data_IF_710522897470
#
_entry.id   IF_710522897470
#
_cell.length_a   1.000
_cell.length_b   1.000
_cell.length_c   1.000
_cell.angle_alpha   90.00
_cell.angle_beta   90.00
_cell.angle_gamma   90.00
#
_symmetry.space_group_name_H-M   'P 1'
#
loop_
_entity.id
_entity.type
_entity.pdbx_description
1 polymer ?
#
# COMPACT_ATOMS: atom_id res chain seq x y z
N UNK A 1 -48.39 -17.91 3.83
CA UNK A 1 -48.39 -17.11 2.15
C UNK A 1 -47.31 -16.09 2.28
N UNK A 2 -46.25 -16.49 3.29
CA UNK A 2 -44.97 -16.19 2.40
C UNK A 2 -44.24 -14.82 2.36
N UNK A 3 -43.11 -14.69 2.58
CA UNK A 3 -42.12 -13.43 3.09
C UNK A 3 -41.74 -13.75 1.58
N UNK A 4 -41.70 -12.41 0.70
CA UNK A 4 -40.82 -11.76 0.01
C UNK A 4 -39.63 -11.00 0.79
N UNK A 5 -38.42 -11.42 0.87
CA UNK A 5 -37.11 -11.13 1.50
C UNK A 5 -36.82 -9.87 0.33
N UNK A 6 -36.16 -8.54 0.67
CA UNK A 6 -35.80 -8.14 -0.02
C UNK A 6 -34.26 -8.14 0.77
N UNK A 7 -33.62 -9.39 -0.04
CA UNK A 7 -32.01 -9.46 -0.26
C UNK A 7 -31.97 -8.47 -1.50
N UNK A 8 -30.95 -6.92 -1.08
CA UNK A 8 -30.81 -6.30 -2.29
C UNK A 8 -29.02 -5.83 -1.91
N UNK A 9 -28.39 -6.67 -2.64
CA UNK A 9 -27.06 -6.14 -2.92
C UNK A 9 -26.03 -5.94 -1.82
N UNK A 10 -25.40 -6.88 -1.81
CA UNK A 10 -23.78 -7.20 -1.54
C UNK A 10 -22.95 -6.36 -2.58
N UNK A 11 -22.59 -5.20 -1.59
CA UNK A 11 -21.53 -4.47 -2.45
C UNK A 11 -20.26 -4.90 -3.16
N UNK A 12 -20.33 -5.48 -4.11
CA UNK A 12 -19.05 -5.89 -4.56
C UNK A 12 -18.02 -4.93 -4.62
N UNK A 13 -17.16 -4.55 -3.28
CA UNK A 13 -16.04 -4.08 -3.47
C UNK A 13 -15.66 -3.69 -4.63
N UNK A 14 -15.42 -3.16 -5.40
CA UNK A 14 -15.13 -2.89 -7.07
C UNK A 14 -13.52 -2.91 -7.05
N UNK A 15 -12.87 -3.65 -8.04
CA UNK A 15 -11.23 -4.57 -8.10
C UNK A 15 -10.77 -2.99 -7.46
N UNK A 16 -11.46 -1.84 -7.83
CA UNK A 16 -10.62 -0.34 -8.00
C UNK A 16 -9.76 -0.22 -6.38
N UNK A 17 -10.24 -1.00 -5.43
CA UNK A 17 -9.66 -0.63 -3.91
C UNK A 17 -9.12 -1.74 -3.45
N UNK A 18 -8.96 -2.82 -4.40
CA UNK A 18 -8.44 -3.83 -3.53
C UNK A 18 -6.96 -3.96 -3.14
N UNK A 19 -6.02 -2.44 -3.77
CA UNK A 19 -4.82 -2.51 -3.49
C UNK A 19 -5.00 -1.45 -1.54
N UNK A 20 -5.82 -0.57 -1.91
CA UNK A 20 -6.11 0.10 -0.79
C UNK A 20 -6.77 -0.50 0.48
N UNK A 21 -7.87 -1.32 0.20
CA UNK A 21 -7.74 -2.28 1.04
C UNK A 21 -7.02 -3.19 1.82
N UNK A 22 -6.29 -3.50 0.94
CA UNK A 22 -5.43 -5.03 1.94
C UNK A 22 -4.24 -3.82 2.49
N UNK A 23 -3.86 -2.71 2.41
CA UNK A 23 -3.01 -1.63 3.31
C UNK A 23 -3.27 -1.92 4.46
N UNK A 24 -5.06 -1.91 4.73
CA UNK A 24 -4.92 -1.78 6.27
C UNK A 24 -4.52 -2.72 6.94
N UNK A 25 -4.24 -4.24 6.46
CA UNK A 25 -3.60 -5.51 7.15
C UNK A 25 -2.31 -5.16 7.43
N UNK A 26 -1.59 -3.97 6.81
CA UNK A 26 -0.31 -4.11 6.99
C UNK A 26 0.10 -3.42 8.64
N UNK A 27 1.79 -3.95 8.73
CA UNK A 27 2.16 -3.31 9.60
C UNK A 27 2.82 -2.45 9.85
N UNK A 28 3.50 -1.72 10.93
CA UNK A 28 3.97 -0.38 10.43
C UNK A 28 5.38 -0.50 9.62
N UNK A 29 5.87 -1.61 9.35
CA UNK A 29 7.09 -1.75 8.61
C UNK A 29 7.04 -1.68 7.25
N UNK A 30 5.67 -2.79 7.17
CA UNK A 30 5.34 -3.21 5.64
C UNK A 30 4.89 -1.75 5.08
N UNK A 31 4.10 -0.89 5.87
CA UNK A 31 3.46 0.06 5.62
C UNK A 31 4.74 1.14 4.96
N UNK A 32 5.43 1.55 5.90
CA UNK A 32 6.93 2.35 5.26
C UNK A 32 7.40 1.69 3.96
N UNK A 33 7.84 0.29 4.71
CA UNK A 33 8.12 -0.39 2.84
C UNK A 33 7.30 -0.32 1.46
N UNK A 34 5.90 -0.02 1.94
CA UNK A 34 4.87 0.15 0.47
C UNK A 34 5.42 1.47 0.05
N UNK A 35 5.36 2.62 1.51
CA UNK A 35 5.30 4.18 0.81
C UNK A 35 7.01 3.79 0.05
N UNK A 36 8.26 4.00 0.49
CA UNK A 36 9.24 4.00 -0.17
C UNK A 36 8.68 3.29 -1.75
N UNK A 37 8.22 2.42 -1.75
CA UNK A 37 7.54 1.76 -3.32
C UNK A 37 6.92 2.72 -3.75
N UNK A 38 6.06 3.27 -3.42
CA UNK A 38 4.80 3.99 -4.24
C UNK A 38 6.03 5.50 -4.69
N UNK A 39 6.50 6.10 -3.49
CA UNK A 39 7.36 7.12 -3.32
C UNK A 39 8.34 7.20 -5.17
N UNK A 40 8.59 6.14 -5.16
CA UNK A 40 9.85 5.88 -5.90
C UNK A 40 9.41 5.61 -7.40
N UNK A 41 7.74 4.75 -7.22
CA UNK A 41 7.36 4.61 -8.69
C UNK A 41 6.90 6.29 -8.98
N UNK A 42 6.11 6.89 -8.36
CA UNK A 42 6.15 8.06 -8.10
C UNK A 42 7.08 9.16 -8.99
N UNK A 43 7.84 9.35 -8.82
CA UNK A 43 9.09 10.02 -8.54
C UNK A 43 9.82 9.34 -10.38
N UNK A 44 9.66 8.08 -10.76
CA UNK A 44 10.38 7.65 -11.98
C UNK A 44 9.05 7.97 -13.01
N UNK A 45 8.05 7.81 -12.82
CA UNK A 45 6.97 7.21 -13.79
C UNK A 45 5.96 8.48 -13.72
N UNK A 46 5.42 9.36 -12.67
CA UNK A 46 4.62 10.44 -12.70
C UNK A 46 5.25 11.98 -12.99
N UNK A 47 6.23 12.05 -11.63
CA UNK A 47 6.96 13.77 -11.47
C UNK A 47 8.06 13.38 -12.49
N UNK A 48 8.75 12.62 -13.42
CA UNK A 48 9.44 12.79 -14.35
C UNK A 48 9.13 12.76 -16.08
N UNK A 49 9.11 13.91 -16.33
CA UNK A 49 8.98 14.23 -17.97
C UNK A 49 9.27 13.68 -18.48
N UNK A 50 10.36 12.78 -18.67
CA UNK A 50 11.93 12.17 -19.41
C UNK A 50 11.12 10.74 -18.91
N UNK A 51 10.39 10.28 -18.09
CA UNK A 51 9.85 8.88 -18.04
C UNK A 51 9.43 8.04 -19.62
N UNK A 52 10.41 7.15 -19.13
CA UNK A 52 9.85 6.23 -20.49
C UNK A 52 8.70 5.14 -19.73
N UNK A 53 7.53 5.95 -20.69
CA UNK A 53 6.25 5.49 -20.07
C UNK A 53 6.13 3.78 -20.64
N UNK A 54 6.53 3.85 -21.80
CA UNK A 54 6.24 2.51 -23.04
C UNK A 54 7.33 1.45 -22.71
N UNK A 55 8.35 0.95 -21.87
CA UNK A 55 8.71 -0.21 -21.33
C UNK A 55 8.77 -0.20 -20.04
N UNK A 56 7.56 -0.76 -19.38
CA UNK A 56 7.46 -1.14 -18.23
C UNK A 56 8.29 -2.28 -17.62
N UNK A 57 9.85 -2.62 -17.90
CA UNK A 57 10.43 -3.59 -16.96
C UNK A 57 10.48 -3.22 -15.87
N UNK A 58 10.66 -4.96 -15.44
CA UNK A 58 10.50 -5.18 -13.61
C UNK A 58 11.41 -3.98 -12.88
N UNK A 59 10.82 -3.47 -12.05
CA UNK A 59 11.57 -2.39 -11.16
C UNK A 59 12.13 -2.94 -9.90
N UNK A 60 13.48 -2.22 -10.12
CA UNK A 60 14.13 -2.33 -8.67
C UNK A 60 14.26 -0.96 -8.13
N UNK A 61 13.74 -1.17 -6.80
CA UNK A 61 13.46 0.16 -5.94
C UNK A 61 14.34 -0.34 -5.12
N UNK A 62 14.99 0.78 -4.01
CA UNK A 62 16.42 0.77 -3.14
C UNK A 62 15.27 1.47 -1.98
N UNK A 63 15.07 1.04 -0.85
CA UNK A 63 15.02 0.99 0.54
C UNK A 63 15.82 1.73 1.37
N UNK A 64 16.40 2.68 1.91
CA UNK A 64 17.52 2.50 2.99
C UNK A 64 17.12 1.50 4.30
N UNK A 65 17.52 1.58 5.49
CA UNK A 65 17.35 0.39 6.31
C UNK A 65 16.74 1.96 7.33
N UNK A 66 17.09 3.09 7.36
CA UNK A 66 16.72 4.53 8.01
C UNK A 66 15.25 4.54 7.85
N UNK A 67 14.27 4.54 6.67
CA UNK A 67 13.34 4.48 6.21
C UNK A 67 12.35 3.79 7.09
N UNK A 68 12.65 2.26 6.86
CA UNK A 68 11.85 1.48 7.67
C UNK A 68 12.24 1.24 9.25
N UNK A 69 12.71 2.10 10.05
CA UNK A 69 13.47 2.50 11.24
C UNK A 69 12.52 3.38 11.57
N UNK A 70 12.30 3.48 13.10
CA UNK A 70 10.86 4.27 13.50
C UNK A 70 12.50 5.67 14.45
N UNK A 71 12.74 6.84 14.21
CA UNK A 71 13.25 7.65 14.86
C UNK A 71 13.30 7.54 16.28
N UNK A 72 14.15 7.29 16.52
CA UNK A 72 14.71 7.07 18.14
C UNK A 72 14.15 5.81 18.74
N UNK A 73 13.89 4.70 17.63
CA UNK A 73 13.27 3.35 18.28
C UNK A 73 14.74 2.27 18.00
N UNK A 74 14.49 1.16 18.95
CA UNK A 74 15.42 0.14 19.19
C UNK A 74 15.27 -0.70 17.94
N UNK A 75 14.87 -0.99 16.91
CA UNK A 75 14.00 -1.59 16.06
C UNK A 75 15.09 -2.96 15.72
N UNK A 76 14.66 -3.87 16.02
CA UNK A 76 15.63 -5.07 15.70
C UNK A 76 15.38 -5.64 14.17
N UNK A 77 16.82 -5.54 13.50
CA UNK A 77 16.49 -5.54 12.35
C UNK A 77 16.34 -7.10 11.90
N UNK A 78 15.88 -8.35 12.83
CA UNK A 78 14.76 -9.27 12.68
C UNK A 78 13.53 -8.74 12.54
N UNK A 79 13.14 -7.83 12.84
CA UNK A 79 11.82 -7.14 12.89
C UNK A 79 11.28 -6.72 11.36
N UNK A 80 12.67 -6.15 10.63
CA UNK A 80 12.78 -5.31 9.25
C UNK A 80 12.60 -6.94 8.52
N UNK A 81 13.20 -8.26 8.75
CA UNK A 81 13.36 -8.94 7.47
C UNK A 81 11.75 -9.61 7.55
N UNK A 82 11.22 -9.87 9.26
CA UNK A 82 10.26 -10.60 8.81
C UNK A 82 9.00 -9.46 8.54
N UNK A 83 8.57 -8.32 8.37
CA UNK A 83 8.14 -7.45 7.57
C UNK A 83 8.39 -7.46 6.25
N UNK A 84 9.28 -7.71 5.80
CA UNK A 84 9.61 -7.30 4.41
C UNK A 84 8.92 -8.78 4.11
N UNK A 85 9.79 -9.69 4.65
CA UNK A 85 9.22 -11.23 4.18
C UNK A 85 7.34 -11.15 3.92
N UNK A 86 6.65 -10.64 5.30
CA UNK A 86 5.22 -10.44 5.19
C UNK A 86 4.78 -9.60 4.07
N UNK A 87 5.74 -8.71 3.65
CA UNK A 87 5.35 -7.92 2.53
C UNK A 87 5.34 -8.92 1.04
N UNK A 88 6.49 -9.76 0.33
CA UNK A 88 7.12 -10.29 0.08
C UNK A 88 5.97 -11.69 -0.28
N UNK A 89 5.40 -11.88 0.96
CA UNK A 89 4.29 -13.35 0.58
C UNK A 89 3.14 -12.89 0.62
N UNK A 90 2.82 -11.79 0.49
CA UNK A 90 1.36 -11.39 0.41
C UNK A 90 0.99 -11.18 -1.25
N UNK A 91 -0.23 -12.14 -1.63
CA UNK A 91 -0.55 -11.84 -3.13
C UNK A 91 -1.17 -10.83 -3.22
N UNK A 92 -1.50 -10.09 -4.20
CA UNK A 92 -2.36 -9.35 -4.93
C UNK A 92 -2.99 -9.96 -6.08
N UNK A 93 -4.02 -9.87 -6.13
CA UNK A 93 -5.10 -11.31 -6.79
C UNK A 93 -6.17 -10.47 -8.06
N UNK A 94 -5.84 -10.04 -9.28
CA UNK A 94 -6.66 -9.21 -10.33
C UNK A 94 -7.35 -10.33 -10.71
N UNK A 95 -8.54 -10.15 -11.09
CA UNK A 95 -9.33 -11.08 -11.79
C UNK A 95 -10.39 -10.59 -12.43
N UNK A 96 -10.09 -10.60 -13.65
CA UNK A 96 -11.24 -9.45 -14.79
C UNK A 96 -11.73 -10.33 -15.92
N UNK A 97 -12.68 -10.41 -16.48
CA UNK A 97 -12.92 -10.90 -17.97
C UNK A 97 -12.02 -11.35 -19.20
N UNK A 98 -10.85 -11.24 -18.91
CA UNK A 98 -9.87 -11.42 -19.73
C UNK A 98 -8.83 -11.91 -19.03
N UNK A 99 -8.26 -11.62 -18.04
CA UNK A 99 -7.43 -12.50 -17.27
C UNK A 99 -7.52 -12.96 -15.75
N UNK A 100 -6.85 -13.72 -15.27
CA UNK A 100 -6.59 -14.15 -13.61
C UNK A 100 -5.18 -13.51 -13.14
N UNK A 101 -4.69 -13.00 -12.95
CA UNK A 101 -3.25 -12.76 -11.96
C UNK A 101 -3.10 -13.15 -10.70
N UNK A 102 -2.35 -14.10 -10.29
CA UNK A 102 -1.74 -13.87 -8.83
C UNK A 102 -0.58 -13.24 -8.99
N UNK A 103 -0.16 -11.98 -7.86
CA UNK A 103 1.01 -11.76 -7.72
C UNK A 103 1.50 -11.79 -6.32
N UNK A 104 2.94 -11.19 -6.42
CA UNK A 104 3.20 -10.70 -4.64
C UNK A 104 3.22 -9.33 -5.32
N UNK A 105 3.19 -8.09 -3.90
CA UNK A 105 3.82 -6.61 -4.02
C UNK A 105 4.62 -6.45 -4.01
N UNK A 106 5.65 -7.40 -3.90
CA UNK A 106 7.22 -7.53 -4.55
C UNK A 106 7.62 -8.81 -4.64
N UNK A 107 8.39 -9.58 -6.08
CA UNK A 107 8.96 -10.56 -6.54
C UNK A 107 9.99 -11.01 -5.09
N UNK A 108 10.90 -9.91 -4.64
CA UNK A 108 12.13 -9.94 -3.88
C UNK A 108 12.28 -9.19 -3.27
N UNK A 109 12.89 -9.53 -1.81
CA UNK A 109 13.65 -8.02 -0.98
C UNK A 109 14.84 -8.76 -0.98
N UNK A 110 16.16 -8.21 -0.84
CA UNK A 110 17.21 -8.55 -0.85
C UNK A 110 18.28 -7.31 0.24
N UNK A 111 18.50 -7.97 0.94
CA UNK A 111 19.28 -6.93 2.34
C UNK A 111 20.82 -6.98 1.58
N UNK A 112 21.56 -5.22 1.59
CA UNK A 112 22.89 -5.18 1.17
C UNK A 112 23.19 -4.65 2.10
N UNK A 113 23.63 -5.58 3.13
CA UNK A 113 24.24 -5.30 4.51
C UNK A 113 25.30 -4.06 4.41
N UNK A 114 26.05 -4.41 3.60
CA UNK A 114 27.42 -3.14 3.77
C UNK A 114 27.38 -2.21 3.03
N UNK A 115 25.96 -1.58 2.77
CA UNK A 115 25.82 -0.61 2.37
C UNK A 115 24.33 0.36 2.90
N UNK A 116 23.88 -0.70 3.72
CA UNK A 116 22.08 -0.38 4.85
C UNK A 116 21.24 0.20 4.06
N UNK A 117 21.14 -0.71 3.27
CA UNK A 117 19.84 -0.80 2.59
C UNK A 117 19.21 -2.02 1.72
N UNK A 118 17.96 -2.13 1.60
CA UNK A 118 17.17 -2.76 0.72
C UNK A 118 16.85 -3.05 -0.89
N UNK A 119 17.04 -3.91 -1.73
CA UNK A 119 16.69 -3.85 -2.71
C UNK A 119 15.38 -4.57 -3.19
N UNK A 120 13.89 -4.00 -3.24
CA UNK A 120 13.23 -4.52 -3.76
C UNK A 120 12.66 -4.70 -5.24
N UNK A 121 12.18 -5.48 -5.81
CA UNK A 121 11.83 -5.94 -7.21
C UNK A 121 10.20 -5.65 -7.31
N UNK A 122 9.80 -5.06 -7.89
CA UNK A 122 8.26 -4.77 -8.60
C UNK A 122 8.10 -5.57 -10.07
N UNK A 123 7.46 -6.77 -10.06
CA UNK A 123 7.18 -6.94 -11.37
C UNK A 123 6.48 -6.01 -12.39
N UNK A 124 6.93 -6.12 -13.65
CA UNK A 124 6.37 -4.82 -14.75
C UNK A 124 4.77 -5.39 -14.58
N UNK A 125 4.10 -6.23 -14.19
CA UNK A 125 2.69 -6.82 -14.65
C UNK A 125 1.93 -5.83 -13.56
N UNK A 126 2.60 -6.09 -12.25
CA UNK A 126 1.98 -4.96 -11.18
C UNK A 126 2.04 -3.37 -11.24
N UNK A 127 2.99 -3.14 -12.07
CA UNK A 127 3.79 -1.87 -12.10
C UNK A 127 2.80 -0.78 -12.70
N UNK A 128 1.94 -1.26 -13.33
CA UNK A 128 0.70 0.31 -14.27
C UNK A 128 -0.60 0.19 -13.21
N UNK A 129 -0.65 -0.88 -11.90
CA UNK A 129 -1.22 -0.55 -11.20
C UNK A 129 -0.88 0.32 -9.41
N UNK A 130 0.02 0.09 -9.79
CA UNK A 130 0.74 0.69 -8.73
C UNK A 130 1.26 2.43 -9.10
N UNK A 131 1.66 2.51 -10.87
CA UNK A 131 1.48 4.32 -11.45
C UNK A 131 -0.09 4.74 -10.95
N UNK A 132 -0.91 3.66 -11.14
CA UNK A 132 -2.31 4.17 -11.22
C UNK A 132 -2.55 4.65 -9.68
N UNK A 133 -2.17 3.84 -8.64
CA UNK A 133 -2.22 4.06 -6.92
C UNK A 133 -1.46 5.30 -7.24
N UNK A 134 -0.36 5.36 -7.35
CA UNK A 134 0.77 6.58 -7.01
C UNK A 134 -0.06 7.88 -7.61
N UNK A 135 -0.87 7.72 -9.17
CA UNK A 135 -1.58 9.12 -9.39
C UNK A 135 -2.39 9.50 -8.29
N UNK A 136 -3.58 8.96 -7.76
CA UNK A 136 -4.35 8.85 -7.01
C UNK A 136 -4.10 9.02 -5.39
N UNK A 137 -2.92 8.80 -5.20
CA UNK A 137 -2.01 9.05 -4.25
C UNK A 137 -1.62 10.57 -3.72
N UNK A 138 -1.91 11.28 -5.20
CA UNK A 138 -1.35 13.01 -4.35
C UNK A 138 -2.50 13.40 -3.46
N UNK A 139 -3.46 12.49 -3.14
CA UNK A 139 -4.41 13.80 -2.12
C UNK A 139 -3.81 13.11 -0.66
N UNK A 140 -3.26 12.78 -0.29
CA UNK A 140 -2.32 11.94 0.69
C UNK A 140 -0.80 12.49 0.75
N UNK A 141 -0.76 13.13 1.58
CA UNK A 141 0.72 13.49 1.65
C UNK A 141 1.26 12.50 2.73
N UNK A 142 2.08 11.73 1.42
CA UNK A 142 2.74 10.31 2.05
C UNK A 142 3.93 11.03 3.11
N UNK A 143 4.55 12.05 2.91
CA UNK A 143 5.21 12.62 3.87
C UNK A 143 4.47 12.61 5.08
N UNK A 144 3.18 12.90 5.24
CA UNK A 144 2.50 13.01 6.36
C UNK A 144 1.96 11.43 7.06
N UNK A 145 1.80 10.50 5.82
CA UNK A 145 1.79 9.51 6.15
C UNK A 145 2.81 8.59 7.35
N UNK A 146 4.07 8.51 6.55
CA UNK A 146 5.26 8.28 6.91
C UNK A 146 5.61 8.55 8.39
N UNK A 147 5.67 10.04 8.47
CA UNK A 147 5.70 10.47 10.12
C UNK A 147 4.76 9.98 10.68
N UNK A 148 3.69 9.91 10.70
CA UNK A 148 3.25 9.10 11.79
C UNK A 148 3.07 7.94 12.22
N UNK A 149 3.40 7.89 13.58
CA UNK A 149 4.00 7.39 14.63
C UNK A 149 3.36 5.64 14.84
N UNK A 150 1.88 5.94 14.78
CA UNK A 150 0.79 4.81 15.20
C UNK A 150 0.44 4.02 13.92
N UNK A 151 -0.14 2.96 13.70
CA UNK A 151 -0.43 2.25 12.80
C UNK A 151 -2.11 2.93 13.09
N UNK A 152 -3.36 3.37 13.81
CA UNK A 152 -4.23 4.07 14.44
C UNK A 152 -4.16 5.33 13.69
N UNK A 153 -3.03 5.99 14.18
CA UNK A 153 -3.09 7.40 13.77
C UNK A 153 -2.79 7.50 11.69
N UNK A 154 -1.87 7.01 10.98
CA UNK A 154 -1.97 6.47 10.00
C UNK A 154 -3.30 6.28 9.79
N UNK A 155 -4.19 5.09 9.96
CA UNK A 155 -5.06 4.71 9.33
C UNK A 155 -6.33 5.70 9.56
N UNK A 156 -6.02 6.86 10.16
CA UNK A 156 -6.47 8.00 10.76
C UNK A 156 -6.37 9.11 10.20
N UNK A 157 -4.99 9.64 9.46
CA UNK A 157 -5.14 10.28 8.30
C UNK A 157 -5.63 9.83 6.89
N UNK A 158 -5.47 8.07 6.89
CA UNK A 158 -5.47 7.78 5.45
C UNK A 158 -7.39 8.12 5.45
N UNK A 159 -8.14 7.78 6.48
CA UNK A 159 -9.73 8.44 6.52
C UNK A 159 -9.86 9.72 5.96
N UNK A 160 -9.27 10.65 7.09
CA UNK A 160 -9.47 12.02 6.42
C UNK A 160 -9.49 12.43 4.88
N UNK A 161 -8.21 12.06 4.82
CA UNK A 161 -7.87 12.16 3.28
C UNK A 161 -8.78 11.51 1.97
N UNK A 162 -9.23 10.42 2.81
CA UNK A 162 -10.17 9.50 1.47
C UNK A 162 -11.79 10.15 1.22
N UNK A 163 -11.75 11.71 2.06
CA UNK A 163 -12.84 12.45 2.73
C UNK A 163 -12.75 14.04 2.48
N UNK A 164 -11.56 14.26 1.82
CA UNK A 164 -11.15 15.36 1.67
C UNK A 164 -11.92 16.56 1.27
N UNK A 165 -12.52 16.19 0.09
CA UNK A 165 -13.39 16.83 -1.31
C UNK A 165 -14.83 16.80 -0.20
N UNK A 166 -15.14 16.08 0.28
CA UNK A 166 -16.27 15.96 1.10
C UNK A 166 -16.23 16.67 2.14
N UNK A 167 -15.33 17.36 2.75
CA UNK A 167 -15.24 17.74 4.37
C UNK A 167 -15.40 16.61 5.07
N UNK A 168 -16.60 16.33 5.56
CA UNK A 168 -16.53 15.17 6.68
C UNK A 168 -17.05 13.83 6.36
N UNK A 169 -17.20 12.97 7.46
CA UNK A 169 -17.44 11.78 6.71
C UNK A 169 -18.54 11.19 8.54
N UNK A 170 -19.26 10.41 8.25
CA UNK A 170 -19.93 9.72 9.68
C UNK A 170 -19.86 7.93 9.59
N UNK A 171 -19.29 7.74 10.52
CA UNK A 171 -19.47 6.30 11.22
C UNK A 171 -19.71 5.94 12.62
N UNK A 172 -20.19 4.76 12.47
CA UNK A 172 -20.76 4.07 14.19
C UNK A 172 -19.23 3.81 14.62
N UNK A 173 -19.28 3.92 16.18
CA UNK A 173 -18.03 3.87 16.96
C UNK A 173 -17.81 2.09 16.40
N UNK A 174 -18.51 0.82 16.27
CA UNK A 174 -18.51 -0.39 16.24
C UNK A 174 -17.61 -0.17 14.62
N UNK A 175 -18.30 0.55 13.94
CA UNK A 175 -17.58 0.58 12.68
C UNK A 175 -16.10 1.13 11.90
N UNK A 176 -16.13 1.87 13.29
CA UNK A 176 -14.54 2.93 13.58
C UNK A 176 -13.86 1.71 13.84
N UNK A 177 -14.39 0.69 14.93
CA UNK A 177 -13.13 -0.25 15.35
C UNK A 177 -13.06 -1.49 14.60
N UNK A 178 -13.83 -1.44 13.39
CA UNK A 178 -13.54 -2.71 12.69
C UNK A 178 -12.56 -1.74 12.03
N UNK A 179 -12.64 -1.00 10.90
CA UNK A 179 -12.04 -0.42 10.19
C UNK A 179 -10.17 0.01 10.86
N UNK A 180 -10.58 0.32 12.01
CA UNK A 180 -9.03 0.27 13.10
C UNK A 180 -8.16 -0.54 13.84
N UNK A 181 -9.18 -1.94 13.43
CA UNK A 181 -8.69 -3.25 14.14
C UNK A 181 -8.30 -3.05 15.79
N UNK A 182 -9.62 -2.22 16.38
CA UNK A 182 -9.42 -2.29 17.72
C UNK A 182 -10.19 -3.39 18.61
#
# INVERSE_FOLDING_TARGET
MEKKDKKQRDIVLSQDNALTTARYKFDLIEKRALYSIIRNIRAQYIENENGRRDLFDDLIITIHEEELKKCGDNTKMQNIYDALKRLRNRDIEINNEKMWLSIGFVNYVKHIKNKSYFEVQVSKEVLPYYVELAQNFTSYSMTVAIALKSTFSQRFYELCCQYRNAGFFFYTVEKLREMFML
#
